data_IF_665803502854
#
_entry.id   IF_665803502854
#
_cell.length_a   1.000
_cell.length_b   1.000
_cell.length_c   1.000
_cell.angle_alpha   90.00
_cell.angle_beta   90.00
_cell.angle_gamma   90.00
#
_symmetry.space_group_name_H-M   'P 1'
#
loop_
_entity.id
_entity.type
_entity.pdbx_description
1 polymer ?
#
# COMPACT_ATOMS: atom_id res chain seq x y z
N UNK A 1 -29.20 13.27 57.36
CA UNK A 1 -28.15 14.26 56.25
C UNK A 1 -28.53 13.35 54.99
N UNK A 2 -28.78 14.07 54.13
CA UNK A 2 -29.24 14.70 52.89
C UNK A 2 -27.96 13.93 51.39
N UNK A 3 -27.73 13.09 50.86
CA UNK A 3 -26.28 13.18 50.22
C UNK A 3 -27.22 13.01 49.18
N UNK A 4 -27.12 14.76 48.37
CA UNK A 4 -26.79 14.97 47.00
C UNK A 4 -26.31 14.12 45.90
N UNK A 5 -27.06 13.25 44.94
CA UNK A 5 -26.66 12.30 43.95
C UNK A 5 -26.55 13.12 43.11
N UNK A 6 -25.15 13.70 42.65
CA UNK A 6 -24.47 14.62 41.21
C UNK A 6 -24.05 13.42 40.21
N UNK A 7 -25.15 13.14 39.53
CA UNK A 7 -24.44 12.09 38.29
C UNK A 7 -23.91 12.91 37.72
N UNK A 8 -22.66 13.00 37.30
CA UNK A 8 -21.63 13.32 36.40
C UNK A 8 -22.11 12.57 35.24
N UNK A 9 -23.00 13.32 34.48
CA UNK A 9 -23.76 13.14 32.61
C UNK A 9 -22.08 13.41 32.11
N UNK A 10 -21.59 12.58 31.95
CA UNK A 10 -20.80 12.46 30.70
C UNK A 10 -21.12 12.84 29.10
N UNK A 11 -21.13 14.37 28.79
CA UNK A 11 -21.82 14.35 27.69
C UNK A 11 -20.95 13.72 26.78
N UNK A 12 -21.08 12.39 26.03
CA UNK A 12 -20.50 12.39 24.76
C UNK A 12 -20.86 13.38 23.77
N UNK A 13 -20.02 13.77 23.24
CA UNK A 13 -20.19 15.00 22.24
C UNK A 13 -20.32 14.08 21.19
N UNK A 14 -21.40 13.97 20.86
CA UNK A 14 -22.02 13.20 19.78
C UNK A 14 -22.19 14.54 18.68
N UNK A 15 -20.61 14.29 18.02
CA UNK A 15 -20.72 15.40 17.20
C UNK A 15 -22.03 15.36 15.70
N UNK A 16 -22.99 16.19 14.99
CA UNK A 16 -23.91 15.96 14.77
C UNK A 16 -23.53 15.50 13.31
N UNK A 17 -24.07 14.80 13.02
CA UNK A 17 -23.43 14.08 11.47
C UNK A 17 -23.17 14.98 10.15
N UNK A 18 -24.48 16.26 10.71
CA UNK A 18 -24.71 16.94 9.32
C UNK A 18 -23.11 18.22 9.42
N UNK A 19 -21.83 17.93 10.49
CA UNK A 19 -20.83 18.79 10.16
C UNK A 19 -19.72 18.60 9.88
N UNK A 20 -19.64 16.56 9.47
CA UNK A 20 -18.41 16.59 9.06
C UNK A 20 -18.23 16.37 7.86
N UNK A 21 -17.32 16.83 6.83
CA UNK A 21 -17.09 16.90 5.53
C UNK A 21 -16.10 15.58 5.03
N UNK A 22 -16.21 15.06 3.55
CA UNK A 22 -15.84 14.48 2.99
C UNK A 22 -14.93 15.06 1.56
N UNK A 23 -13.94 15.34 1.44
CA UNK A 23 -13.41 15.13 -0.06
C UNK A 23 -12.91 14.16 -0.66
N UNK A 24 -13.81 13.74 -1.86
CA UNK A 24 -13.74 12.48 -2.80
C UNK A 24 -13.09 13.49 -3.94
N UNK A 25 -11.52 13.20 -4.33
CA UNK A 25 -11.20 13.60 -5.35
C UNK A 25 -10.34 13.29 -6.41
N UNK A 26 -10.97 11.69 -6.33
CA UNK A 26 -10.93 10.82 -7.26
C UNK A 26 -11.88 9.77 -8.21
N UNK A 27 -12.11 9.77 -8.94
CA UNK A 27 -13.32 8.57 -9.28
C UNK A 27 -13.45 7.21 -8.36
N UNK A 28 -14.56 7.14 -7.78
CA UNK A 28 -14.26 6.02 -6.70
C UNK A 28 -15.56 5.46 -6.84
N UNK A 29 -16.02 3.87 -6.85
CA UNK A 29 -16.67 3.51 -6.55
C UNK A 29 -18.17 3.73 -5.62
N UNK A 30 -19.00 3.43 -6.31
CA UNK A 30 -20.85 4.47 -5.41
C UNK A 30 -20.85 3.86 -4.34
N UNK A 31 -20.26 2.85 -4.05
CA UNK A 31 -20.77 1.76 -2.68
C UNK A 31 -19.90 2.71 -1.68
N UNK A 32 -18.75 2.72 -2.55
CA UNK A 32 -18.13 3.72 -1.05
C UNK A 32 -18.49 5.09 -0.44
N UNK A 33 -18.88 5.41 -1.50
CA UNK A 33 -19.58 6.78 -1.61
C UNK A 33 -20.61 7.02 -0.93
N UNK A 34 -21.71 5.81 -1.12
CA UNK A 34 -22.28 5.66 0.01
C UNK A 34 -22.36 5.19 1.18
N UNK A 35 -21.31 4.67 1.70
CA UNK A 35 -21.01 4.31 3.20
C UNK A 35 -20.54 5.77 3.83
N UNK A 36 -19.88 6.73 2.84
CA UNK A 36 -19.74 8.09 3.39
C UNK A 36 -20.98 9.05 3.80
N UNK A 37 -21.60 8.74 2.80
CA UNK A 37 -22.71 9.86 3.21
C UNK A 37 -23.61 9.53 4.29
N UNK A 38 -23.97 8.38 4.83
CA UNK A 38 -24.52 7.69 6.38
C UNK A 38 -23.48 8.89 7.19
N UNK A 39 -23.10 9.29 7.38
CA UNK A 39 -21.83 9.73 8.00
C UNK A 39 -21.21 11.18 7.98
N UNK A 40 -21.39 11.49 6.99
CA UNK A 40 -20.90 13.06 6.54
C UNK A 40 -21.22 13.33 5.41
N UNK A 41 -21.23 15.10 5.32
CA UNK A 41 -21.54 15.57 3.88
C UNK A 41 -20.57 14.81 2.93
N UNK A 42 -20.57 14.95 1.89
CA UNK A 42 -19.81 14.25 0.71
C UNK A 42 -19.62 14.98 -0.11
N UNK A 43 -18.55 16.00 -0.56
CA UNK A 43 -18.10 16.36 -2.05
C UNK A 43 -17.10 15.62 -3.05
N UNK A 44 -18.10 15.52 -4.24
CA UNK A 44 -17.22 15.01 -4.81
C UNK A 44 -16.83 15.70 -5.93
N UNK A 45 -15.39 16.06 -6.18
CA UNK A 45 -14.82 17.27 -6.80
C UNK A 45 -13.64 16.21 -7.53
N UNK A 46 -13.66 15.62 -9.00
CA UNK A 46 -12.51 14.92 -9.31
C UNK A 46 -11.61 15.45 -10.23
N UNK A 47 -10.29 15.58 -10.50
CA UNK A 47 -9.65 16.18 -11.59
C UNK A 47 -8.98 17.25 -10.38
N UNK A 48 -9.19 17.64 -9.25
CA UNK A 48 -8.56 18.79 -8.87
C UNK A 48 -6.98 19.10 -9.19
N UNK A 49 -6.50 20.28 -9.88
CA UNK A 49 -4.95 20.58 -9.47
C UNK A 49 -4.48 20.84 -7.85
N UNK A 50 -3.30 20.28 -7.76
CA UNK A 50 -2.75 20.52 -6.41
C UNK A 50 -3.32 22.23 -5.71
N UNK A 51 -2.63 23.16 -6.60
CA UNK A 51 -3.65 24.57 -5.77
C UNK A 51 -5.05 24.23 -5.63
N UNK A 52 -5.92 24.29 -6.55
CA UNK A 52 -7.40 24.18 -6.18
C UNK A 52 -7.25 23.18 -4.69
N UNK A 53 -6.60 21.90 -4.98
CA UNK A 53 -6.95 21.03 -3.59
C UNK A 53 -6.59 22.14 -2.52
N UNK A 54 -5.73 22.38 -2.77
CA UNK A 54 -4.96 23.51 -1.26
C UNK A 54 -5.55 24.50 -0.97
N UNK A 55 -6.86 25.14 -1.88
CA UNK A 55 -7.08 26.03 -1.43
C UNK A 55 -8.99 25.86 -0.90
N UNK A 56 -9.43 24.49 -1.24
CA UNK A 56 -10.49 23.70 0.03
C UNK A 56 -9.96 22.81 1.22
N UNK A 57 -9.49 22.31 0.94
CA UNK A 57 -8.70 20.87 1.77
C UNK A 57 -9.27 21.34 3.77
N UNK A 58 -8.77 22.69 3.42
CA UNK A 58 -9.12 23.14 5.33
C UNK A 58 -10.43 23.03 5.35
N UNK A 59 -11.24 22.93 4.39
CA UNK A 59 -13.09 22.87 4.88
C UNK A 59 -13.75 21.13 5.07
N UNK A 60 -12.04 20.32 5.25
CA UNK A 60 -12.77 18.65 4.84
C UNK A 60 -12.14 18.12 6.05
N UNK A 61 -12.79 17.26 7.10
CA UNK A 61 -12.53 16.23 8.20
C UNK A 61 -12.12 14.72 7.24
N UNK A 62 -12.04 14.98 6.54
CA UNK A 62 -11.65 13.64 5.27
C UNK A 62 -11.45 14.20 3.77
N UNK A 63 -10.33 13.06 3.22
CA UNK A 63 -9.96 12.95 2.12
C UNK A 63 -10.25 11.68 1.76
N UNK A 64 -11.09 11.16 0.38
CA UNK A 64 -10.85 9.97 -0.08
C UNK A 64 -10.26 10.03 -1.59
N UNK A 65 -9.10 9.44 -1.71
CA UNK A 65 -8.51 9.60 -3.38
C UNK A 65 -7.61 8.05 -3.41
N UNK A 66 -7.81 8.07 -4.86
CA UNK A 66 -7.16 6.93 -5.49
C UNK A 66 -5.29 7.24 -6.16
N UNK A 67 -5.16 7.02 -7.56
CA UNK A 67 -3.74 7.56 -7.99
C UNK A 67 -3.50 8.44 -8.30
N UNK A 68 -4.61 9.57 -8.87
CA UNK A 68 -4.88 10.43 -9.89
C UNK A 68 -4.53 12.05 -8.83
N UNK A 69 -4.93 12.03 -7.69
CA UNK A 69 -4.66 12.80 -6.47
C UNK A 69 -3.54 13.05 -6.21
N UNK A 70 -2.89 13.88 -5.93
CA UNK A 70 -1.45 14.13 -5.15
C UNK A 70 -1.35 14.79 -3.83
N UNK A 71 -1.05 14.25 -2.89
CA UNK A 71 -1.54 15.16 -1.45
C UNK A 71 0.40 15.16 -0.72
N UNK A 72 0.54 16.25 -1.71
CA UNK A 72 2.05 17.13 -1.15
C UNK A 72 1.90 17.35 0.30
N UNK A 73 3.41 17.62 0.64
CA UNK A 73 3.34 18.39 1.87
C UNK A 73 2.68 19.80 2.27
N UNK A 74 2.82 20.29 1.24
CA UNK A 74 2.48 21.57 0.73
C UNK A 74 0.47 21.87 1.10
N UNK A 75 -0.27 20.52 0.37
CA UNK A 75 -1.63 20.17 0.36
C UNK A 75 -1.77 20.28 1.58
N UNK A 76 -0.96 19.28 2.55
CA UNK A 76 -1.36 18.94 4.11
C UNK A 76 -0.95 19.95 5.04
N UNK A 77 -0.07 21.04 4.42
CA UNK A 77 0.06 21.97 5.02
C UNK A 77 -1.33 23.16 5.58
N UNK A 78 -2.08 22.66 4.54
CA UNK A 78 -3.44 23.90 4.46
C UNK A 78 -4.48 23.51 5.06
N UNK A 79 -4.22 21.90 5.30
CA UNK A 79 -5.88 20.83 5.91
C UNK A 79 -5.40 21.22 7.19
N UNK A 80 -6.21 22.28 7.38
CA UNK A 80 -6.26 22.46 9.22
C UNK A 80 -7.73 21.52 9.56
N UNK A 81 -8.64 20.97 9.06
CA UNK A 81 -9.89 19.87 9.66
C UNK A 81 -9.32 18.81 9.40
N UNK A 82 -8.51 18.16 8.79
CA UNK A 82 -8.17 17.15 8.42
C UNK A 82 -7.65 16.37 9.15
N UNK A 83 -8.36 14.93 9.40
CA UNK A 83 -8.28 14.01 10.52
C UNK A 83 -8.14 12.96 9.64
N UNK A 84 -8.45 12.24 8.60
CA UNK A 84 -7.91 10.95 7.43
C UNK A 84 -8.01 11.30 6.10
N UNK A 85 -7.01 10.66 5.63
CA UNK A 85 -6.38 10.45 4.17
C UNK A 85 -6.86 9.34 4.05
N UNK A 86 -7.68 8.78 3.04
CA UNK A 86 -8.07 6.97 2.52
C UNK A 86 -7.58 7.13 1.60
N UNK A 87 -6.63 6.11 0.73
CA UNK A 87 -6.48 5.81 -0.50
C UNK A 87 -6.52 4.76 -0.75
N UNK A 88 -8.14 4.48 -2.06
CA UNK A 88 -8.68 3.64 -2.23
C UNK A 88 -7.59 2.84 -3.26
N UNK A 89 -7.16 1.34 -2.65
CA UNK A 89 -5.59 1.06 -3.13
C UNK A 89 -4.14 0.37 -2.11
N UNK A 90 -3.56 -0.21 -2.79
CA UNK A 90 -2.27 -0.78 -1.79
C UNK A 90 -1.49 0.28 -1.36
N UNK A 91 -0.79 0.97 -2.61
CA UNK A 91 0.20 1.80 -2.40
C UNK A 91 -0.49 3.21 -1.77
N UNK A 92 0.66 4.16 -1.41
CA UNK A 92 0.25 5.32 -0.98
C UNK A 92 1.32 6.45 -1.18
N UNK A 93 2.15 5.90 -2.79
CA UNK A 93 3.12 6.58 -3.07
C UNK A 93 2.75 8.35 -3.20
N UNK A 94 1.51 8.57 -3.78
CA UNK A 94 1.16 9.63 -3.95
C UNK A 94 0.33 10.85 -2.71
N UNK A 95 0.71 10.27 -1.79
CA UNK A 95 0.30 11.00 0.26
C UNK A 95 1.49 11.28 0.33
N UNK A 96 2.31 12.56 1.00
CA UNK A 96 3.79 12.66 1.94
C UNK A 96 2.92 12.09 3.28
N UNK A 97 3.15 10.97 3.24
CA UNK A 97 3.19 10.06 4.67
C UNK A 97 3.55 10.50 5.85
N UNK A 98 5.13 11.01 5.45
CA UNK A 98 5.60 11.63 6.54
C UNK A 98 5.14 13.59 6.98
N UNK A 99 4.37 13.98 6.34
CA UNK A 99 4.11 15.15 6.46
C UNK A 99 2.64 15.22 7.02
N UNK A 100 1.69 14.15 6.41
CA UNK A 100 0.62 13.59 6.98
C UNK A 100 0.60 13.14 8.63
N UNK A 101 1.87 12.45 9.19
CA UNK A 101 2.27 11.85 10.60
C UNK A 101 2.18 13.59 11.57
N UNK A 102 3.72 14.31 10.90
CA UNK A 102 3.63 15.48 11.38
C UNK A 102 2.44 16.24 12.14
N UNK A 103 1.40 16.24 10.82
CA UNK A 103 -0.14 16.99 11.14
C UNK A 103 -0.86 16.19 12.20
N UNK A 104 -0.65 15.26 12.19
CA UNK A 104 -1.51 13.95 13.04
C UNK A 104 -2.19 13.65 11.98
N UNK A 105 -2.14 13.84 11.04
CA UNK A 105 -3.27 13.43 9.79
C UNK A 105 -3.15 11.82 9.72
N UNK A 106 -4.35 10.68 9.90
CA UNK A 106 -4.31 9.32 9.70
C UNK A 106 -3.99 9.08 8.20
N UNK A 107 -3.18 8.10 7.91
CA UNK A 107 -3.40 7.63 6.54
C UNK A 107 -3.42 6.17 6.47
N UNK A 108 -5.20 5.92 5.84
CA UNK A 108 -5.22 4.14 5.29
C UNK A 108 -5.03 4.06 4.28
N UNK A 109 -4.93 2.54 3.87
CA UNK A 109 -5.60 2.48 2.52
C UNK A 109 -6.64 1.26 2.70
N UNK A 110 -6.03 -0.01 1.41
CA UNK A 110 -6.70 -0.99 1.25
C UNK A 110 -5.59 -2.13 0.92
N UNK A 111 -4.96 -2.36 2.01
CA UNK A 111 -3.59 -3.35 1.41
C UNK A 111 -4.18 -5.01 1.15
N UNK A 112 -5.19 -5.23 1.06
CA UNK A 112 -6.19 -6.40 0.20
C UNK A 112 -7.32 -6.51 -0.78
N UNK A 113 -7.45 -5.46 -1.02
CA UNK A 113 -8.90 -5.00 -2.30
C UNK A 113 -8.36 -5.23 -3.24
N UNK A 114 -7.44 -5.45 -3.74
CA UNK A 114 -6.59 -5.60 -5.51
C UNK A 114 -5.68 -6.94 -5.46
N UNK A 115 -5.70 -7.85 -4.50
CA UNK A 115 -4.62 -8.73 -4.39
C UNK A 115 -5.38 -9.62 -5.27
N UNK A 116 -6.30 -9.98 -5.79
CA UNK A 116 -6.47 -11.05 -6.51
C UNK A 116 -6.50 -10.34 -8.17
N UNK A 117 -6.63 -9.70 -8.37
CA UNK A 117 -6.94 -8.77 -9.83
C UNK A 117 -5.33 -8.74 -9.82
N UNK A 118 -4.47 -7.62 -8.82
CA UNK A 118 -2.75 -8.26 -9.21
C UNK A 118 -2.41 -8.88 -9.61
N UNK A 119 -2.57 -10.31 -9.11
CA UNK A 119 -2.45 -11.47 -8.73
C UNK A 119 -2.68 -12.39 -10.69
N UNK A 120 -4.11 -11.63 -11.07
CA UNK A 120 -4.51 -12.47 -12.44
C UNK A 120 -4.03 -12.01 -13.02
N UNK A 121 -3.79 -10.41 -12.87
CA UNK A 121 -2.84 -9.33 -14.31
C UNK A 121 -1.40 -9.85 -14.93
N UNK A 122 -0.81 -10.24 -13.16
CA UNK A 122 0.70 -10.80 -13.44
C UNK A 122 0.68 -11.82 -14.07
N UNK A 123 -0.05 -12.66 -14.09
CA UNK A 123 -0.60 -14.39 -14.38
C UNK A 123 -0.74 -14.18 -15.70
N UNK A 124 -1.58 -13.22 -16.39
CA UNK A 124 -1.91 -13.12 -17.55
C UNK A 124 -1.06 -12.66 -18.73
N UNK A 125 -0.21 -11.45 -18.02
CA UNK A 125 1.30 -11.07 -18.42
C UNK A 125 2.16 -12.20 -18.71
N UNK A 126 1.99 -12.77 -18.28
CA UNK A 126 3.35 -14.26 -18.06
C UNK A 126 2.65 -14.90 -19.10
N UNK A 127 1.34 -15.01 -19.24
CA UNK A 127 1.05 -16.22 -20.61
C UNK A 127 0.83 -15.18 -21.92
N UNK A 128 0.55 -13.95 -21.88
CA UNK A 128 0.91 -13.12 -22.73
C UNK A 128 2.08 -12.88 -23.63
N UNK A 129 3.06 -13.14 -22.65
CA UNK A 129 4.67 -13.02 -22.82
C UNK A 129 4.63 -14.46 -23.42
N UNK A 130 4.58 -15.60 -22.90
CA UNK A 130 4.60 -16.85 -23.44
C UNK A 130 4.18 -17.51 -25.02
N UNK A 131 3.02 -16.64 -24.98
CA UNK A 131 2.12 -17.41 -26.28
C UNK A 131 2.08 -16.18 -27.41
N UNK A 132 2.97 -15.26 -27.20
CA UNK A 132 2.98 -13.97 -28.30
C UNK A 132 1.41 -13.44 -28.50
N UNK A 133 0.19 -13.13 -27.96
CA UNK A 133 -0.75 -12.79 -27.88
C UNK A 133 -0.55 -11.41 -28.44
N UNK A 134 -0.33 -10.29 -27.68
CA UNK A 134 -0.07 -8.92 -28.23
C UNK A 134 -0.05 -8.88 -29.67
N UNK A 135 1.28 -9.26 -30.19
CA UNK A 135 1.99 -9.62 -31.30
C UNK A 135 0.94 -10.25 -32.50
N UNK A 136 0.69 -11.64 -32.25
CA UNK A 136 -0.38 -12.59 -32.79
C UNK A 136 -1.43 -11.61 -32.81
N UNK A 137 -2.13 -11.11 -31.79
CA UNK A 137 -3.37 -9.98 -31.98
C UNK A 137 -3.48 -8.81 -33.13
N UNK A 138 -1.77 -8.15 -33.05
CA UNK A 138 -1.43 -6.87 -33.60
C UNK A 138 -1.57 -6.87 -35.57
N UNK A 139 -0.60 -8.40 -35.39
CA UNK A 139 -0.67 -9.49 -36.80
C UNK A 139 -2.21 -9.57 -37.69
N UNK A 140 -2.94 -9.91 -37.10
CA UNK A 140 -3.92 -10.18 -37.50
C UNK A 140 -4.60 -9.69 -37.63
N UNK A 141 -5.10 -8.03 -36.98
CA UNK A 141 -5.62 -6.94 -37.56
C UNK A 141 -5.03 -6.27 -38.58
N UNK A 142 -3.81 -6.48 -38.87
CA UNK A 142 -3.29 -5.99 -39.94
C UNK A 142 -3.20 -7.24 -41.33
N UNK A 143 -3.85 -8.15 -41.24
CA UNK A 143 -4.20 -8.68 -42.61
C UNK A 143 -3.31 -9.69 -42.31
N UNK A 144 -2.35 -10.24 -41.36
CA UNK A 144 -1.33 -11.30 -41.42
C UNK A 144 -1.75 -12.64 -40.94
N UNK A 145 -1.02 -13.25 -41.83
CA UNK A 145 -1.89 -15.14 -40.94
C UNK A 145 -0.27 -16.07 -40.85
N UNK A 146 0.41 -15.62 -39.98
CA UNK A 146 1.85 -16.09 -39.68
C UNK A 146 1.71 -17.05 -38.56
N UNK A 147 1.84 -18.29 -38.19
CA UNK A 147 1.94 -19.16 -37.61
C UNK A 147 3.33 -19.61 -36.95
N UNK A 148 3.77 -19.59 -37.79
CA UNK A 148 5.39 -19.85 -37.47
C UNK A 148 6.17 -18.70 -36.86
N UNK A 149 5.82 -17.69 -37.11
CA UNK A 149 6.36 -16.16 -36.25
C UNK A 149 5.89 -16.50 -34.90
N UNK A 150 4.32 -16.97 -34.69
CA UNK A 150 4.15 -17.01 -32.96
C UNK A 150 4.20 -18.32 -32.34
N UNK A 151 5.08 -18.97 -32.87
CA UNK A 151 5.43 -20.17 -31.95
C UNK A 151 5.97 -19.82 -30.35
N UNK A 152 5.07 -20.22 -29.25
CA UNK A 152 5.24 -20.02 -27.96
C UNK A 152 6.22 -21.17 -27.23
N UNK A 153 5.57 -20.85 -25.52
CA UNK A 153 6.21 -21.91 -24.69
C UNK A 153 5.09 -22.17 -23.97
N UNK A 154 5.10 -23.56 -23.44
CA UNK A 154 3.88 -24.19 -22.53
C UNK A 154 4.97 -23.13 -21.01
N UNK A 155 3.85 -23.30 -20.05
CA UNK A 155 4.41 -22.95 -18.61
C UNK A 155 4.73 -24.12 -17.74
N UNK A 156 3.92 -25.14 -18.08
CA UNK A 156 4.52 -26.65 -17.55
C UNK A 156 5.67 -26.99 -17.83
N UNK A 157 5.81 -27.20 -16.36
CA UNK A 157 7.37 -27.62 -16.02
C UNK A 157 8.90 -26.70 -15.93
N UNK A 158 7.98 -24.96 -16.06
CA UNK A 158 9.08 -23.89 -16.39
C UNK A 158 9.42 -24.00 -14.74
N UNK A 159 10.38 -22.84 -14.64
CA UNK A 159 10.77 -22.53 -13.00
C UNK A 159 10.20 -20.99 -13.18
N UNK A 160 9.27 -20.87 -11.79
CA UNK A 160 8.70 -19.26 -11.76
C UNK A 160 9.46 -18.98 -10.76
N UNK A 161 10.42 -17.86 -11.11
CA UNK A 161 10.98 -17.05 -9.95
C UNK A 161 10.11 -15.94 -9.08
N UNK A 162 9.64 -16.04 -7.91
CA UNK A 162 9.07 -14.99 -7.63
C UNK A 162 9.51 -14.24 -6.03
N UNK A 163 9.74 -12.76 -6.46
CA UNK A 163 10.24 -12.02 -6.04
C UNK A 163 9.60 -11.38 -5.27
N UNK A 164 9.09 -11.50 -3.78
CA UNK A 164 8.42 -10.77 -2.74
C UNK A 164 7.29 -11.79 -2.76
N UNK A 165 6.82 -12.90 -1.31
CA UNK A 165 6.21 -13.60 -1.07
C UNK A 165 5.04 -13.32 -0.41
N UNK A 166 4.69 -11.59 -0.15
CA UNK A 166 3.54 -11.22 0.10
C UNK A 166 2.11 -11.62 -0.36
N UNK A 167 1.19 -10.83 0.26
CA UNK A 167 -0.40 -11.55 -0.48
C UNK A 167 -0.46 -11.72 -2.53
N UNK A 168 0.13 -10.65 -2.62
CA UNK A 168 0.31 -10.75 -4.33
C UNK A 168 0.92 -12.15 -4.69
N UNK A 169 2.15 -11.83 -4.92
CA UNK A 169 2.94 -13.11 -4.73
C UNK A 169 2.81 -14.51 -4.26
N UNK A 170 2.07 -14.58 -3.13
CA UNK A 170 1.98 -16.00 -2.63
C UNK A 170 0.57 -16.30 -3.47
N UNK A 171 0.19 -15.55 -3.83
CA UNK A 171 -1.16 -16.36 -4.57
C UNK A 171 -0.58 -16.40 -6.15
N UNK A 172 0.13 -15.47 -7.06
CA UNK A 172 0.48 -15.86 -8.15
C UNK A 172 1.29 -17.33 -8.08
N UNK A 173 2.52 -18.23 -6.80
CA UNK A 173 3.00 -18.94 -6.53
C UNK A 173 1.92 -19.84 -6.44
N UNK A 174 0.59 -19.86 -5.95
CA UNK A 174 -0.24 -20.64 -5.81
C UNK A 174 -1.01 -21.22 -7.19
N UNK A 175 -1.27 -20.44 -7.60
CA UNK A 175 -1.51 -20.32 -9.33
C UNK A 175 -0.39 -21.20 -10.22
N UNK A 176 0.58 -20.78 -10.28
CA UNK A 176 1.71 -20.93 -11.04
C UNK A 176 1.60 -22.81 -10.68
N UNK A 177 1.75 -22.99 -8.77
CA UNK A 177 2.00 -24.55 -8.87
C UNK A 177 0.50 -25.44 -9.45
N UNK A 178 -0.26 -24.92 -9.52
CA UNK A 178 -1.19 -25.41 -10.28
C UNK A 178 -1.46 -25.50 -11.43
N UNK A 179 -0.91 -24.65 -12.30
CA UNK A 179 -0.61 -24.42 -13.50
C UNK A 179 0.73 -25.54 -13.82
N UNK A 180 1.32 -26.87 -12.87
CA UNK A 180 2.54 -27.16 -12.86
C UNK A 180 4.11 -26.67 -12.99
N UNK A 181 4.16 -25.36 -12.56
CA UNK A 181 5.38 -24.73 -13.13
C UNK A 181 6.24 -25.06 -11.19
N UNK A 182 7.52 -24.97 -11.75
CA UNK A 182 8.59 -25.35 -10.31
C UNK A 182 8.19 -23.48 -9.70
N UNK A 183 8.38 -23.52 -8.42
CA UNK A 183 7.81 -22.25 -7.66
C UNK A 183 9.20 -21.87 -7.25
N UNK A 184 10.33 -20.84 -7.49
CA UNK A 184 11.57 -20.50 -6.46
C UNK A 184 10.77 -19.29 -6.16
N UNK A 185 11.18 -18.84 -4.74
CA UNK A 185 10.69 -17.61 -4.25
C UNK A 185 11.97 -16.69 -3.61
N UNK A 186 12.02 -15.35 -3.51
CA UNK A 186 12.66 -14.68 -2.45
C UNK A 186 12.24 -13.47 -1.95
N UNK A 187 12.05 -13.99 -0.63
CA UNK A 187 11.54 -12.60 0.72
C UNK A 187 12.39 -12.76 1.47
N UNK A 188 13.15 -11.96 2.61
CA UNK A 188 13.74 -11.68 3.61
C UNK A 188 13.33 -11.75 4.47
N UNK A 189 11.40 -11.90 4.87
CA UNK A 189 10.66 -11.67 5.17
C UNK A 189 10.04 -13.28 5.56
N UNK A 190 9.56 -14.03 4.99
CA UNK A 190 9.19 -15.27 4.85
C UNK A 190 9.67 -16.04 5.54
N UNK A 191 9.86 -17.01 6.85
CA UNK A 191 10.07 -18.30 6.89
C UNK A 191 9.91 -19.19 6.20
N UNK A 192 11.04 -20.73 6.27
CA UNK A 192 11.29 -21.90 5.75
C UNK A 192 9.82 -22.37 5.93
N UNK A 193 9.43 -22.65 6.69
CA UNK A 193 7.87 -23.13 7.00
C UNK A 193 6.79 -22.51 6.49
N UNK A 194 6.48 -21.78 6.89
CA UNK A 194 5.67 -20.18 5.45
C UNK A 194 5.99 -20.99 4.00
N UNK A 195 7.03 -21.04 3.69
CA UNK A 195 7.29 -21.00 2.07
C UNK A 195 6.79 -22.36 1.92
N UNK A 196 7.23 -23.18 2.53
CA UNK A 196 7.35 -24.41 2.81
C UNK A 196 5.04 -25.05 2.64
N UNK A 197 4.54 -24.32 3.53
CA UNK A 197 3.19 -24.30 3.36
C UNK A 197 2.52 -23.99 1.80
N UNK A 198 3.07 -23.02 1.14
CA UNK A 198 3.28 -22.63 0.16
C UNK A 198 3.81 -23.07 -0.94
N UNK A 199 4.62 -24.40 -0.73
CA UNK A 199 5.27 -25.39 -2.13
C UNK A 199 5.87 -23.65 -2.55
N UNK A 200 6.67 -23.39 -2.18
CA UNK A 200 7.47 -22.30 -2.97
C UNK A 200 8.79 -22.89 -1.86
N UNK A 201 10.06 -23.13 -2.98
CA UNK A 201 11.66 -23.22 -2.69
C UNK A 201 12.53 -21.98 -2.28
N UNK A 202 12.43 -21.94 -1.20
CA UNK A 202 13.06 -20.39 -1.23
C UNK A 202 14.49 -20.51 -1.70
N UNK A 203 14.98 -19.13 -2.53
CA UNK A 203 16.43 -18.84 -2.52
C UNK A 203 17.11 -17.33 -2.40
N UNK A 204 18.39 -17.30 -2.82
CA UNK A 204 18.93 -15.87 -2.89
C UNK A 204 17.96 -15.12 -4.21
N UNK A 205 18.39 -14.00 -4.00
CA UNK A 205 17.88 -13.18 -5.42
C UNK A 205 18.94 -13.99 -6.93
N UNK A 206 19.69 -13.44 -6.83
CA UNK A 206 20.75 -14.12 -7.93
C UNK A 206 20.83 -15.67 -8.48
N UNK A 207 20.42 -16.14 -7.70
CA UNK A 207 20.03 -17.72 -8.07
C UNK A 207 18.98 -18.38 -8.46
N UNK A 208 17.78 -17.30 -7.51
CA UNK A 208 16.49 -17.18 -8.46
C UNK A 208 16.47 -16.45 -9.71
N UNK A 209 17.12 -15.69 -9.90
CA UNK A 209 17.42 -14.97 -11.63
C UNK A 209 17.98 -15.93 -12.16
N UNK A 210 18.67 -16.82 -11.47
CA UNK A 210 19.64 -17.62 -12.78
C UNK A 210 18.89 -18.96 -13.41
N UNK A 211 18.25 -19.72 -12.27
CA UNK A 211 17.10 -20.73 -12.38
C UNK A 211 15.99 -20.41 -13.02
N UNK A 212 15.62 -19.27 -13.14
CA UNK A 212 13.81 -18.98 -13.88
C UNK A 212 14.06 -18.95 -15.32
N UNK A 213 12.81 -19.37 -15.65
CA UNK A 213 12.54 -19.60 -17.13
C UNK A 213 11.71 -17.75 -17.23
N UNK A 214 10.89 -17.62 -16.08
CA UNK A 214 10.03 -16.62 -15.50
C UNK A 214 10.34 -15.84 -14.42
N UNK A 215 10.71 -14.58 -14.30
CA UNK A 215 10.92 -13.79 -13.08
C UNK A 215 9.54 -13.16 -12.69
N UNK A 216 8.93 -13.02 -11.47
CA UNK A 216 7.94 -11.92 -11.25
C UNK A 216 7.99 -11.04 -10.39
N UNK A 217 7.88 -9.62 -9.69
CA UNK A 217 8.15 -8.92 -9.13
C UNK A 217 7.03 -8.58 -8.48
N UNK A 218 6.81 -8.49 -6.90
CA UNK A 218 5.54 -8.56 -6.34
C UNK A 218 6.28 -7.41 -4.65
N UNK A 219 7.06 -6.90 -4.95
CA UNK A 219 7.93 -5.73 -3.82
C UNK A 219 7.17 -4.38 -4.32
N UNK A 220 7.22 -3.51 -2.35
CA UNK A 220 6.81 -2.33 -2.46
C UNK A 220 8.40 -1.43 -3.06
N UNK A 221 8.30 -0.22 -3.90
CA UNK A 221 9.52 0.88 -3.97
C UNK A 221 9.90 1.30 -2.57
N UNK A 222 11.35 0.88 -2.13
CA UNK A 222 11.92 1.44 -1.20
C UNK A 222 13.06 1.63 -1.73
N UNK A 223 14.09 2.19 -0.39
CA UNK A 223 15.58 2.73 -1.03
C UNK A 223 16.56 1.57 -1.73
N UNK A 224 16.24 0.26 -0.68
CA UNK A 224 16.57 -1.18 -1.05
C UNK A 224 16.14 -1.64 -2.45
N UNK A 225 14.84 -1.34 -2.79
CA UNK A 225 14.19 -2.04 -3.92
C UNK A 225 14.13 -1.12 -5.42
N UNK A 226 14.87 -0.14 -5.21
CA UNK A 226 14.90 0.94 -6.00
C UNK A 226 16.10 0.58 -7.45
N UNK A 227 15.87 0.39 -8.62
CA UNK A 227 16.77 -0.40 -9.30
C UNK A 227 17.40 -1.99 -8.80
N UNK A 228 16.42 -2.08 -8.24
CA UNK A 228 17.18 -3.83 -8.02
C UNK A 228 17.37 -4.73 -8.47
N UNK A 229 16.73 -4.40 -9.99
CA UNK A 229 16.64 -5.34 -11.48
C UNK A 229 17.64 -4.13 -12.41
N UNK A 230 19.27 -4.16 -12.37
CA UNK A 230 19.70 -4.02 -13.19
C UNK A 230 20.66 -4.46 -14.25
N UNK A 231 21.30 -4.27 -15.11
CA UNK A 231 21.81 -4.90 -16.28
C UNK A 231 22.55 -6.31 -15.49
N UNK A 232 23.06 -6.19 -14.34
CA UNK A 232 24.05 -7.29 -13.90
C UNK A 232 23.23 -8.67 -14.06
N UNK A 233 22.08 -8.17 -12.88
CA UNK A 233 20.94 -8.58 -12.35
C UNK A 233 20.46 -10.03 -13.58
N UNK A 234 19.85 -8.79 -14.47
CA UNK A 234 19.43 -9.22 -15.70
C UNK A 234 20.35 -10.29 -16.69
N UNK A 235 21.17 -9.68 -16.80
CA UNK A 235 22.84 -10.67 -17.31
C UNK A 235 22.58 -12.61 -16.55
N UNK A 236 22.26 -12.48 -15.21
CA UNK A 236 22.34 -13.64 -14.77
C UNK A 236 21.04 -14.81 -15.42
N UNK A 237 20.10 -13.99 -15.86
CA UNK A 237 19.04 -14.61 -16.38
C UNK A 237 19.11 -15.43 -17.39
N UNK A 238 18.53 -16.39 -17.86
CA UNK A 238 18.98 -17.29 -19.10
C UNK A 238 18.51 -16.88 -19.95
N UNK A 239 18.95 -16.69 -21.53
CA UNK A 239 18.60 -15.97 -22.66
C UNK A 239 17.61 -15.99 -22.95
N UNK A 240 16.55 -17.50 -23.00
CA UNK A 240 14.83 -17.70 -22.46
C UNK A 240 14.21 -17.21 -21.79
N UNK A 241 14.56 -16.57 -20.58
CA UNK A 241 14.23 -16.10 -19.40
C UNK A 241 12.80 -14.81 -19.79
N UNK A 242 11.88 -14.55 -19.32
CA UNK A 242 11.17 -13.76 -19.24
C UNK A 242 10.92 -12.80 -17.67
N UNK A 243 10.85 -11.55 -17.57
CA UNK A 243 10.52 -10.54 -16.40
C UNK A 243 9.09 -10.16 -16.44
N UNK A 244 8.72 -10.24 -15.44
CA UNK A 244 7.52 -9.96 -15.55
C UNK A 244 7.22 -8.71 -13.87
N UNK A 245 6.72 -6.92 -14.16
CA UNK A 245 6.50 -6.35 -13.23
C UNK A 245 5.51 -5.79 -13.41
N UNK A 246 4.27 -5.81 -12.32
CA UNK A 246 3.13 -5.50 -11.92
C UNK A 246 2.81 -5.42 -11.15
N UNK A 247 4.12 -4.80 -10.30
CA UNK A 247 3.91 -3.94 -8.59
C UNK A 247 4.28 -2.85 -8.45
N UNK A 248 5.73 -2.02 -8.92
CA UNK A 248 5.96 -0.36 -8.96
C UNK A 248 7.06 -0.27 -9.69
N UNK A 249 6.81 0.81 -10.54
CA UNK A 249 7.48 1.47 -11.17
C UNK A 249 8.80 1.62 -10.50
N UNK A 250 10.21 1.76 -10.88
CA UNK A 250 11.58 2.19 -10.43
C UNK A 250 12.13 0.82 -9.37
N UNK A 251 11.27 -0.51 -9.81
CA UNK A 251 12.23 -1.31 -9.42
C UNK A 251 13.03 -1.48 -10.06
N UNK A 252 12.87 -2.28 -11.68
CA UNK A 252 13.51 -2.16 -12.69
C UNK A 252 14.25 -1.20 -13.12
N UNK A 253 15.46 -0.72 -13.69
CA UNK A 253 16.10 -0.02 -14.43
C UNK A 253 15.63 0.27 -15.80
N UNK A 254 14.78 1.02 -16.06
CA UNK A 254 14.41 0.61 -17.88
C UNK A 254 15.19 0.96 -18.41
N UNK A 255 16.12 1.55 -18.16
CA UNK A 255 17.00 2.01 -19.37
C UNK A 255 18.09 0.47 -19.55
N UNK A 256 18.47 -0.27 -18.57
CA UNK A 256 18.95 -1.28 -19.10
C UNK A 256 18.21 -2.39 -19.07
N UNK A 257 16.84 -2.69 -18.66
CA UNK A 257 15.69 -3.28 -19.45
C UNK A 257 15.38 -3.22 -20.54
N UNK A 258 15.55 -2.26 -21.24
CA UNK A 258 15.61 -1.85 -22.73
C UNK A 258 16.72 -2.40 -23.86
N UNK A 259 17.97 -1.76 -22.81
CA UNK A 259 19.24 -2.59 -23.52
C UNK A 259 19.11 -3.93 -23.19
N UNK A 260 18.64 -4.39 -22.38
CA UNK A 260 18.86 -6.32 -22.08
C UNK A 260 18.08 -6.88 -23.41
N UNK A 261 16.78 -5.97 -23.85
CA UNK A 261 16.35 -6.78 -24.73
C UNK A 261 16.54 -6.44 -25.67
N UNK A 262 17.07 -5.23 -26.30
CA UNK A 262 17.49 -5.37 -27.55
C UNK A 262 18.93 -5.56 -27.81
N UNK A 263 19.55 -5.88 -27.08
CA UNK A 263 20.70 -7.28 -26.97
C UNK A 263 20.65 -8.88 -26.84
N UNK A 264 18.99 -8.73 -26.28
CA UNK A 264 18.90 -10.63 -26.43
C UNK A 264 19.45 -10.86 -25.43
N UNK A 265 19.61 -10.04 -24.17
CA UNK A 265 20.33 -10.68 -23.42
C UNK A 265 18.95 -11.79 -21.98
N UNK A 266 18.03 -11.22 -22.63
CA UNK A 266 16.44 -12.20 -22.04
C UNK A 266 15.30 -11.99 -22.92
N UNK A 267 14.62 -12.61 -23.03
CA UNK A 267 13.44 -13.04 -24.17
C UNK A 267 12.56 -12.16 -24.27
N UNK A 268 11.90 -11.43 -23.30
CA UNK A 268 11.28 -10.43 -23.35
C UNK A 268 10.70 -10.06 -21.77
N UNK A 269 10.06 -9.03 -21.59
CA UNK A 269 9.60 -8.45 -20.39
C UNK A 269 7.81 -7.75 -20.60
N UNK A 270 7.15 -7.95 -19.27
CA UNK A 270 6.00 -7.20 -19.58
C UNK A 270 5.71 -6.33 -18.30
N UNK A 271 5.36 -5.26 -18.67
CA UNK A 271 5.60 -3.88 -17.87
C UNK A 271 4.47 -3.24 -17.45
N UNK A 272 3.84 -3.09 -16.42
CA UNK A 272 2.42 -2.91 -15.91
C UNK A 272 2.45 -1.31 -15.31
N UNK A 273 3.90 -1.27 -14.89
CA UNK A 273 3.80 -0.27 -13.60
C UNK A 273 5.62 0.80 -14.61
N UNK A 274 5.56 2.30 -14.28
CA UNK A 274 6.88 2.60 -14.48
C UNK A 274 7.19 3.64 -13.72
N UNK A 275 8.58 3.93 -13.75
CA UNK A 275 9.35 4.91 -13.05
C UNK A 275 8.74 6.22 -12.67
N UNK A 276 8.19 6.97 -13.95
CA UNK A 276 7.28 7.87 -14.35
C UNK A 276 5.68 7.54 -14.96
N UNK A 277 4.92 7.80 -14.38
CA UNK A 277 3.39 7.47 -14.82
C UNK A 277 3.08 8.86 -14.89
N UNK A 278 2.01 9.08 -16.09
CA UNK A 278 2.61 8.88 -16.79
C UNK A 278 3.54 8.14 -18.13
N UNK A 279 3.60 6.95 -18.91
CA UNK A 279 4.68 7.03 -19.29
C UNK A 279 5.54 7.64 -20.75
N UNK A 280 6.45 8.67 -20.31
CA UNK A 280 6.66 9.70 -21.15
C UNK A 280 6.92 8.92 -22.69
N UNK A 281 6.51 9.88 -23.83
CA UNK A 281 6.70 9.58 -24.99
C UNK A 281 8.51 9.14 -24.87
N UNK A 282 9.57 10.14 -24.55
CA UNK A 282 10.89 9.59 -24.71
C UNK A 282 11.35 8.29 -23.57
N UNK A 283 10.31 7.26 -23.30
CA UNK A 283 10.78 6.21 -22.39
C UNK A 283 11.65 5.38 -23.59
N UNK A 284 12.47 4.50 -22.84
CA UNK A 284 13.81 3.55 -23.27
C UNK A 284 12.93 2.82 -23.67
N UNK A 285 11.90 2.41 -23.03
CA UNK A 285 11.12 1.01 -23.38
C UNK A 285 9.40 1.46 -24.28
N UNK A 286 9.48 2.54 -25.26
CA UNK A 286 9.21 2.64 -26.26
C UNK A 286 10.17 2.44 -27.62
N UNK A 287 10.93 2.90 -27.49
CA UNK A 287 12.22 2.21 -28.38
C UNK A 287 12.22 0.60 -28.53
N UNK A 288 12.10 0.01 -27.95
CA UNK A 288 12.18 -1.81 -27.66
C UNK A 288 11.34 -2.27 -29.07
N UNK A 289 11.93 -3.21 -29.96
CA UNK A 289 11.64 -3.61 -30.98
C UNK A 289 10.58 -4.24 -30.92
N UNK A 290 10.86 -5.57 -30.06
CA UNK A 290 10.37 -6.42 -29.66
C UNK A 290 10.19 -7.27 -28.28
N UNK A 291 10.16 -8.45 -28.37
CA UNK A 291 9.76 -9.09 -26.74
C UNK A 291 9.07 -7.70 -25.45
N UNK A 292 8.78 -7.10 -25.53
CA UNK A 292 8.57 -6.12 -24.32
C UNK A 292 6.44 -6.06 -24.93
N UNK A 293 5.81 -6.19 -23.83
CA UNK A 293 4.53 -6.08 -23.69
C UNK A 293 4.69 -4.84 -22.32
N UNK A 294 3.71 -3.71 -23.14
CA UNK A 294 3.47 -2.79 -21.92
C UNK A 294 1.75 -2.43 -21.67
N UNK A 295 1.35 -1.65 -20.65
CA UNK A 295 0.23 -2.00 -20.35
C UNK A 295 0.12 -0.88 -19.07
N UNK A 296 -0.80 0.09 -19.41
CA UNK A 296 -0.91 1.42 -18.65
C UNK A 296 -1.10 1.42 -16.92
N UNK A 297 -0.71 0.30 -15.92
CA UNK A 297 -1.26 0.45 -14.72
C UNK A 297 -2.36 -0.55 -14.37
N UNK A 298 -2.85 -1.21 -14.79
CA UNK A 298 -3.96 -2.36 -14.60
C UNK A 298 -4.27 -3.19 -13.77
N UNK A 299 -3.26 -3.45 -13.02
CA UNK A 299 -3.22 -4.56 -12.05
C UNK A 299 -4.07 -4.79 -11.49
N UNK A 300 -4.60 -3.50 -10.74
CA UNK A 300 -5.54 -3.61 -9.63
C UNK A 300 -7.18 -2.31 -10.61
N UNK A 301 -7.19 -2.52 -11.72
CA UNK A 301 -8.50 -2.22 -12.75
C UNK A 301 -9.36 -3.21 -13.10
N UNK A 302 -9.99 -3.68 -12.12
CA UNK A 302 -10.88 -4.66 -12.60
C UNK A 302 -12.26 -4.34 -11.21
N UNK A 303 -13.31 -4.45 -12.01
CA UNK A 303 -14.71 -3.64 -11.31
C UNK A 303 -14.96 -4.02 -10.05
N UNK A 304 -14.59 -5.44 -9.73
CA UNK A 304 -14.16 -5.79 -8.04
C UNK A 304 -13.05 -5.40 -7.09
N UNK A 305 -12.35 -5.28 -7.77
CA UNK A 305 -11.57 -4.92 -6.98
C UNK A 305 -10.93 -3.12 -6.63
N UNK A 306 -12.03 -2.22 -7.21
CA UNK A 306 -12.40 -0.84 -7.38
C UNK A 306 -13.44 -0.82 -6.35
N UNK A 307 -14.45 -1.50 -6.58
CA UNK A 307 -15.64 -1.76 -5.50
C UNK A 307 -14.93 -2.26 -3.78
N UNK A 308 -13.94 -2.73 -4.08
CA UNK A 308 -13.69 -3.96 -2.51
C UNK A 308 -12.92 -2.63 -2.19
N UNK A 309 -11.91 -1.94 -2.64
CA UNK A 309 -11.05 -0.85 -2.16
C UNK A 309 -11.81 0.38 -1.77
N UNK A 310 -12.88 0.38 -2.61
CA UNK A 310 -13.76 1.84 -2.26
C UNK A 310 -15.00 1.56 -0.99
N UNK A 311 -15.28 0.10 -0.96
CA UNK A 311 -15.52 -0.13 0.58
C UNK A 311 -15.16 0.13 1.74
N UNK A 312 -13.67 -0.66 1.44
CA UNK A 312 -12.76 -0.47 2.64
C UNK A 312 -12.28 0.19 3.20
N UNK A 313 -12.20 1.27 2.33
CA UNK A 313 -11.57 2.51 2.70
C UNK A 313 -12.65 3.59 2.94
N UNK A 314 -13.49 3.43 2.63
CA UNK A 314 -14.53 3.99 3.14
C UNK A 314 -15.50 4.04 4.15
N UNK A 315 -15.50 2.69 5.20
CA UNK A 315 -15.83 2.18 5.95
C UNK A 315 -14.55 2.76 6.65
N UNK A 316 -13.28 2.47 6.90
CA UNK A 316 -12.00 2.96 7.61
C UNK A 316 -12.28 4.47 7.99
N UNK A 317 -12.68 5.23 6.97
CA UNK A 317 -12.55 7.16 6.81
C UNK A 317 -14.30 6.91 8.02
N UNK A 318 -15.52 6.29 8.01
CA UNK A 318 -16.66 6.42 8.36
C UNK A 318 -16.19 5.79 10.01
N UNK A 319 -15.67 5.34 10.31
CA UNK A 319 -15.04 4.50 11.48
C UNK A 319 -13.98 5.56 12.68
N UNK A 320 -12.91 6.22 11.72
CA UNK A 320 -12.12 7.62 11.75
C UNK A 320 -13.25 8.78 12.21
N UNK A 321 -14.44 8.62 11.87
CA UNK A 321 -14.73 10.00 11.84
C UNK A 321 -15.81 9.65 13.16
N UNK A 322 -16.39 8.44 13.33
CA UNK A 322 -17.23 8.55 14.46
C UNK A 322 -16.12 8.28 15.42
N UNK A 323 -15.20 8.29 15.43
CA UNK A 323 -13.64 7.91 17.15
C UNK A 323 -13.53 6.52 17.02
N UNK A 324 -13.89 5.88 15.94
CA UNK A 324 -13.17 4.45 16.02
C UNK A 324 -11.74 4.29 15.48
N UNK A 325 -11.03 3.32 15.59
CA UNK A 325 -10.02 3.12 14.94
C UNK A 325 -9.49 2.48 13.69
N UNK A 326 -8.83 2.58 12.86
CA UNK A 326 -8.42 2.46 11.41
C UNK A 326 -8.23 1.04 11.27
N UNK A 327 -8.36 0.34 10.67
CA UNK A 327 -7.95 -1.24 10.47
C UNK A 327 -6.48 -1.29 9.80
N UNK A 328 -5.95 -0.40 8.75
CA UNK A 328 -4.90 -0.66 8.09
C UNK A 328 -4.46 0.82 7.75
N UNK A 329 -3.74 1.13 9.57
CA UNK A 329 -3.34 2.86 9.46
C UNK A 329 -1.37 2.84 8.48
N UNK A 330 -1.15 3.73 7.60
CA UNK A 330 -0.06 3.11 7.07
C UNK A 330 0.65 4.17 7.98
N UNK A 331 0.53 4.93 8.89
CA UNK A 331 1.48 5.85 9.80
C UNK A 331 1.07 5.70 10.92
N UNK A 332 0.81 4.57 11.36
CA UNK A 332 0.51 4.05 12.93
C UNK A 332 1.13 3.10 12.71
N UNK A 333 2.49 2.71 13.13
CA UNK A 333 2.76 1.10 13.46
C UNK A 333 2.52 0.45 14.09
N UNK A 334 2.23 -0.94 13.87
CA UNK A 334 1.84 -2.44 15.23
C UNK A 334 0.32 -2.50 15.35
N UNK A 335 -0.61 -1.49 14.56
CA UNK A 335 -2.08 -1.61 14.95
C UNK A 335 -2.71 -2.20 13.67
N UNK A 336 -2.58 -3.72 13.58
CA UNK A 336 -4.15 -4.52 12.59
C UNK A 336 -5.38 -4.19 13.74
N UNK A 337 -6.49 -4.67 12.78
CA UNK A 337 -7.91 -4.45 13.49
C UNK A 337 -7.99 -5.46 14.33
N UNK A 338 -7.20 -6.85 14.53
CA UNK A 338 -7.84 -7.71 15.57
C UNK A 338 -6.44 -7.18 17.11
N UNK A 339 -5.74 -6.49 16.35
CA UNK A 339 -4.78 -6.18 17.98
C UNK A 339 -5.66 -5.17 18.21
N UNK A 340 -6.16 -4.14 18.04
CA UNK A 340 -6.54 -2.90 18.55
C UNK A 340 -7.68 -3.35 18.95
N UNK A 341 -9.01 -4.47 18.82
CA UNK A 341 -10.02 -4.94 19.27
C UNK A 341 -9.74 -5.25 21.23
N UNK A 342 -8.25 -5.89 20.79
CA UNK A 342 -7.76 -6.90 22.26
C UNK A 342 -7.14 -5.67 23.12
N UNK A 343 -6.49 -4.67 22.58
CA UNK A 343 -5.66 -3.53 23.12
C UNK A 343 -7.01 -2.19 23.81
N UNK A 344 -7.41 -2.31 22.90
CA UNK A 344 -8.63 -0.67 23.56
C UNK A 344 -8.57 -0.32 24.97
N UNK A 345 -9.05 -1.50 25.87
CA UNK A 345 -9.35 -1.25 27.20
C UNK A 345 -7.82 -0.64 27.64
N UNK A 346 -6.56 -1.05 27.36
CA UNK A 346 -5.58 -0.99 27.79
C UNK A 346 -4.66 0.56 26.84
N UNK A 347 -4.99 0.34 25.58
CA UNK A 347 -5.07 1.93 25.32
C UNK A 347 -4.89 3.06 26.38
N UNK A 348 -6.45 2.91 26.32
CA UNK A 348 -6.91 3.72 27.14
C UNK A 348 -6.14 3.83 28.60
N UNK A 349 -5.61 2.77 29.38
CA UNK A 349 -5.36 3.33 30.86
C UNK A 349 -3.89 3.21 30.36
N UNK A 350 -2.99 2.95 29.40
CA UNK A 350 -1.93 3.80 28.68
C UNK A 350 -1.88 5.36 29.26
N UNK A 351 -2.71 5.65 27.95
CA UNK A 351 -3.06 7.32 28.12
C UNK A 351 -3.01 7.85 29.38
N UNK A 352 -3.89 7.45 29.79
CA UNK A 352 -4.26 7.86 31.44
C UNK A 352 -3.18 7.71 32.24
N UNK A 353 -2.23 6.66 31.89
CA UNK A 353 -0.81 6.65 33.07
C UNK A 353 0.03 7.77 32.34
N UNK A 354 0.29 7.84 30.87
CA UNK A 354 0.60 9.13 30.35
C UNK A 354 0.89 10.38 30.96
N UNK A 355 -1.03 10.66 31.07
CA UNK A 355 -1.33 11.65 31.50
C UNK A 355 -0.89 11.75 33.08
N UNK A 356 -1.21 10.90 33.67
CA UNK A 356 -0.54 11.06 35.37
C UNK A 356 1.03 11.29 35.34
N UNK A 357 1.83 10.92 35.29
CA UNK A 357 3.17 10.80 35.02
C UNK A 357 3.31 12.29 34.37
N UNK A 358 2.88 12.60 33.72
CA UNK A 358 3.18 14.64 33.16
C UNK A 358 2.56 15.60 34.76
N UNK A 359 1.49 14.86 35.11
CA UNK A 359 0.96 15.68 36.06
C UNK A 359 1.72 15.88 37.09
N UNK A 360 2.29 14.60 37.88
CA UNK A 360 2.98 14.21 39.10
C UNK A 360 4.12 14.73 38.92
N UNK A 361 4.93 14.30 37.69
CA UNK A 361 6.29 14.75 37.18
C UNK A 361 7.13 16.12 37.74
N UNK A 362 6.16 16.98 37.36
CA UNK A 362 6.44 18.32 37.41
C UNK A 362 7.50 18.95 37.24
N UNK A 363 8.22 18.30 35.90
CA UNK A 363 9.78 18.72 35.56
C UNK A 363 10.02 18.58 33.89
N UNK A 364 10.60 18.48 33.56
CA UNK A 364 10.86 17.87 32.39
C UNK A 364 11.30 16.54 32.91
N UNK A 365 10.91 15.56 31.64
CA UNK A 365 11.11 14.35 31.34
C UNK A 365 11.93 13.79 30.13
N UNK A 366 13.42 13.40 30.78
CA UNK A 366 14.00 12.78 29.70
C UNK A 366 14.12 11.30 28.99
N UNK A 367 13.22 10.55 30.21
CA UNK A 367 13.30 9.30 29.51
C UNK A 367 11.96 8.47 30.54
N UNK A 368 11.09 7.88 29.18
CA UNK A 368 10.14 6.94 29.70
C UNK A 368 10.51 5.78 29.20
N UNK A 369 9.79 4.49 30.50
CA UNK A 369 10.14 3.79 29.99
C UNK A 369 8.72 2.66 30.89
N UNK A 370 8.40 2.04 29.68
CA UNK A 370 7.04 1.49 29.73
C UNK A 370 7.57 0.06 29.20
N UNK A 371 7.00 -0.70 30.91
CA UNK A 371 6.95 -2.15 31.02
C UNK A 371 6.07 -2.41 31.05
N UNK A 372 5.61 -3.81 30.52
CA UNK A 372 4.53 -4.92 29.84
C UNK A 372 4.52 -6.29 30.92
N UNK A 373 3.96 -6.66 31.11
CA UNK A 373 4.13 -8.02 32.19
C UNK A 373 2.60 -8.80 32.16
N UNK A 374 2.61 -9.65 32.24
CA UNK A 374 1.45 -10.89 32.03
C UNK A 374 1.04 -11.24 30.62
N UNK A 375 0.16 -11.26 30.75
CA UNK A 375 -0.50 -11.47 29.20
C UNK A 375 -0.24 -10.37 28.29
N UNK A 376 -0.02 -9.26 29.05
CA UNK A 376 0.52 -8.02 27.57
C UNK A 376 1.62 -8.44 27.03
N UNK A 377 2.68 -9.32 27.44
CA UNK A 377 4.00 -9.04 27.46
C UNK A 377 3.91 -10.23 25.59
N UNK A 378 2.97 -10.46 25.53
CA UNK A 378 2.86 -11.02 24.30
C UNK A 378 1.90 -10.35 23.22
N UNK A 379 1.94 -9.60 23.03
CA UNK A 379 1.29 -8.42 22.12
C UNK A 379 2.25 -7.21 21.91
N UNK A 380 2.41 -6.85 20.53
CA UNK A 380 3.00 -5.31 20.44
C UNK A 380 3.28 -4.08 21.38
N UNK A 381 4.47 -4.34 21.93
CA UNK A 381 4.81 -3.05 22.97
C UNK A 381 4.14 -2.02 22.61
N UNK A 382 4.37 -1.59 20.59
CA UNK A 382 4.71 -0.40 20.39
C UNK A 382 3.25 0.70 20.40
N UNK A 383 1.85 -0.20 20.25
CA UNK A 383 0.82 0.82 20.70
C UNK A 383 0.52 1.09 21.68
N UNK A 384 0.68 0.42 22.93
CA UNK A 384 0.82 1.01 24.22
C UNK A 384 1.86 2.09 24.44
N UNK A 385 2.93 2.07 23.82
CA UNK A 385 3.70 2.96 24.07
C UNK A 385 3.69 4.35 23.29
N UNK A 386 2.95 4.36 22.28
CA UNK A 386 2.56 5.39 21.47
C UNK A 386 1.07 5.69 22.25
N UNK A 387 0.32 5.19 23.33
CA UNK A 387 -0.43 5.75 24.02
C UNK A 387 -0.13 6.32 24.88
N UNK A 388 1.03 5.60 25.70
CA UNK A 388 1.63 6.35 26.85
C UNK A 388 1.90 7.84 26.83
N UNK A 389 3.03 7.97 25.49
CA UNK A 389 3.17 8.94 24.60
C UNK A 389 2.40 9.86 24.73
N UNK A 390 1.06 9.93 23.99
CA UNK A 390 0.15 10.53 23.35
C UNK A 390 -0.60 11.39 25.32
N UNK A 391 -0.56 10.53 26.14
CA UNK A 391 -0.83 10.84 27.60
C UNK A 391 0.10 11.53 28.00
N UNK A 392 1.37 11.56 27.56
CA UNK A 392 2.34 12.53 28.65
C UNK A 392 2.52 13.89 28.02
N UNK A 393 2.48 13.51 26.77
CA UNK A 393 1.91 14.95 26.02
C UNK A 393 1.53 15.77 26.12
N UNK A 394 -0.05 14.85 26.11
CA UNK A 394 -1.11 15.99 26.30
C UNK A 394 -1.15 17.62 26.88
N UNK A 395 -0.70 17.06 28.29
CA UNK A 395 -0.43 18.62 29.06
C UNK A 395 0.10 19.51 28.56
N UNK A 396 1.32 19.22 27.31
CA UNK A 396 1.99 20.18 26.55
C UNK A 396 1.72 20.77 25.73
N UNK A 397 0.56 20.03 24.72
CA UNK A 397 0.52 19.99 23.50
C UNK A 397 -0.86 20.17 23.16
N UNK A 398 -1.90 19.89 23.99
CA UNK A 398 -3.27 19.83 24.03
C UNK A 398 -3.61 19.18 22.60
N UNK A 399 -4.95 19.57 22.67
CA UNK A 399 -5.25 18.47 20.69
C UNK A 399 -4.64 18.31 19.83
N UNK A 400 -3.56 19.10 19.50
CA UNK A 400 -2.36 18.84 18.76
C UNK A 400 -1.53 17.40 18.60
N UNK A 401 -1.69 16.78 19.95
CA UNK A 401 -0.97 15.44 20.32
C UNK A 401 -1.99 14.20 20.05
N UNK A 402 -1.69 13.22 19.09
CA UNK A 402 -2.83 12.46 18.75
C UNK A 402 -1.95 10.63 18.73
N UNK A 403 -2.44 10.24 18.63
CA UNK A 403 -1.72 8.56 18.25
C UNK A 403 -0.69 8.73 17.15
N UNK A 404 -1.26 9.14 15.79
CA UNK A 404 -0.69 9.53 14.73
C UNK A 404 0.96 10.35 14.71
N UNK A 405 0.95 11.07 15.77
CA UNK A 405 2.09 12.34 15.59
C UNK A 405 3.23 11.46 17.30
N UNK A 406 2.50 11.42 18.12
CA UNK A 406 2.95 11.54 19.85
C UNK A 406 4.47 10.95 19.46
N UNK A 407 4.64 9.59 18.64
CA UNK A 407 6.14 9.24 18.75
C UNK A 407 7.13 10.01 18.27
N UNK A 408 6.69 11.03 17.16
CA UNK A 408 7.29 11.84 16.69
C UNK A 408 7.52 13.29 17.19
N UNK A 409 6.48 13.65 17.82
CA UNK A 409 6.89 14.62 19.18
C UNK A 409 7.63 14.36 20.25
N UNK A 410 7.26 13.25 20.91
CA UNK A 410 8.76 12.62 21.59
C UNK A 410 10.02 12.39 21.66
N UNK A 411 10.44 12.34 19.88
CA UNK A 411 11.99 12.29 19.97
C UNK A 411 12.36 13.45 19.49
N UNK A 412 11.48 14.59 19.01
CA UNK A 412 11.94 16.01 18.92
C UNK A 412 11.93 16.80 20.03
N UNK A 413 11.81 16.54 21.59
CA UNK A 413 11.62 17.22 22.67
C UNK A 413 12.57 16.43 23.25
#
# INVERSE_FOLDING_TARGET
WSAANRSLKFRSARLSPLMTKVLVSDPIDQAGIDILTQVAQVDQKVGLSIDQLKNIISDYDGLMIRSGTQVTSDVISEAKNLRIIGRAGVGVDNVDVPAATRKGVLVVNSPGGNTIAAAEHALAMILALSRNIPQAHASMFAGGWDRKKYVGNELYKKVLGVVGLGKIGSHVAKVANAMGMEVIGFDPFVSIERAQQMQVRLSDLEELFKQSDYVTLHLPRTPETENLVDIDLLRKMKPTARLVNCARGGIIDENDLANALEANVIKGAAIDVYAKEPLTENSPLRSVSQGLILTPHLGASTVEAQQNVAIDVAEQIRDVLLGLPARSAVNIPGLSAEIMDSLKPHLKLAETLGLLVSQISGGQIQKLEVRLQGEFAQHPSQPLVIATLKGLLTSALGDKINYVNASLEAKGR
#
